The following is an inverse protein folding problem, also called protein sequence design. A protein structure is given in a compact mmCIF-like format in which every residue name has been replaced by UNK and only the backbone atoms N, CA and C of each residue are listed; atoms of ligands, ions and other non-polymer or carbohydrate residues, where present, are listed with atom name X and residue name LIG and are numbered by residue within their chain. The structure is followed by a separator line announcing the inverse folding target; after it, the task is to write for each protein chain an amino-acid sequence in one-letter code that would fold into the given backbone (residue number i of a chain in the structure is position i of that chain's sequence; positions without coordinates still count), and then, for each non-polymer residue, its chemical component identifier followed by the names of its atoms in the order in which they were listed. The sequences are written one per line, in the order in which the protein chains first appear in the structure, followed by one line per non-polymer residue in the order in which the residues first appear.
data_IF_231372587339
#
_entry.id   IF_231372587339
#
_cell.length_a   1.000
_cell.length_b   1.000
_cell.length_c   1.000
_cell.angle_alpha   90.00
_cell.angle_beta   90.00
_cell.angle_gamma   90.00
#
_symmetry.space_group_name_H-M   'P 1'
#
loop_
_entity.id
_entity.type
_entity.pdbx_description
1 polymer ?
#
# COMPACT_ATOMS: atom_id res chain seq x y z
N UNK A 1 -0.17 14.01 21.12
CA UNK A 1 0.04 12.99 21.13
C UNK A 1 0.56 12.92 19.79
N UNK A 2 1.65 13.13 19.15
CA UNK A 2 2.06 12.69 17.82
C UNK A 2 1.50 11.54 17.25
N UNK A 3 0.45 11.15 16.53
CA UNK A 3 -0.24 9.97 15.82
C UNK A 3 1.09 9.69 15.07
N UNK A 4 1.96 8.23 14.96
CA UNK A 4 2.99 7.72 14.09
C UNK A 4 2.68 7.18 12.88
N UNK A 5 1.10 7.44 12.98
CA UNK A 5 0.22 6.60 11.45
C UNK A 5 0.01 6.79 9.99
N UNK A 6 0.07 6.64 9.77
CA UNK A 6 -0.91 7.68 7.62
C UNK A 6 -2.68 7.54 8.36
N UNK A 7 -3.20 8.65 8.03
CA UNK A 7 -4.65 8.40 8.31
C UNK A 7 -5.16 8.30 6.80
N UNK A 8 -5.97 7.93 6.79
CA UNK A 8 -6.38 7.62 5.57
C UNK A 8 -8.49 7.39 5.29
N UNK A 9 -8.59 8.61 4.77
CA UNK A 9 -10.09 9.03 4.76
C UNK A 9 -10.90 9.24 3.44
N UNK A 10 -11.65 8.21 3.18
CA UNK A 10 -12.05 7.62 2.24
C UNK A 10 -13.92 7.21 2.28
N UNK A 11 -14.74 7.97 1.45
CA UNK A 11 -15.88 7.85 0.84
C UNK A 11 -15.99 6.48 0.05
N UNK A 12 -15.29 5.64 0.03
CA UNK A 12 -15.64 4.29 -0.90
C UNK A 12 -14.87 4.82 -2.07
N UNK A 13 -14.62 5.98 -2.58
CA UNK A 13 -14.07 6.04 -4.22
C UNK A 13 -12.55 6.58 -4.32
N UNK A 14 -12.41 6.27 -5.28
CA UNK A 14 -10.89 7.08 -5.66
C UNK A 14 -10.60 8.63 -5.53
N UNK A 15 -11.49 9.04 -5.52
CA UNK A 15 -11.44 10.79 -5.38
C UNK A 15 -11.62 11.20 -4.59
N UNK A 16 -12.34 11.03 -3.87
CA UNK A 16 -12.95 10.87 -2.24
C UNK A 16 -12.25 10.49 -0.95
N UNK A 17 -11.25 9.21 -1.75
CA UNK A 17 -9.95 9.09 -0.65
C UNK A 17 -8.84 9.95 -0.74
N UNK A 18 -8.66 10.64 0.69
CA UNK A 18 -7.39 11.37 0.92
C UNK A 18 -6.49 10.69 2.16
N UNK A 19 -4.86 10.35 1.97
CA UNK A 19 -4.08 10.24 2.97
C UNK A 19 -3.61 11.23 3.57
N UNK A 20 -3.25 11.64 4.91
CA UNK A 20 -2.26 12.08 5.44
C UNK A 20 -1.23 11.77 5.94
N UNK A 21 0.06 11.91 6.35
CA UNK A 21 0.93 12.12 7.28
C UNK A 21 0.63 12.26 8.60
N UNK A 22 1.56 11.30 9.63
CA UNK A 22 1.59 11.61 10.61
C UNK A 22 1.18 13.00 11.09
N UNK A 23 2.22 13.69 10.32
CA UNK A 23 1.95 15.20 10.93
C UNK A 23 0.65 15.77 10.09
N UNK A 24 -0.05 15.18 9.78
CA UNK A 24 -1.51 15.92 9.32
C UNK A 24 -1.55 16.53 7.97
N UNK A 25 0.04 16.24 7.19
CA UNK A 25 0.32 16.76 5.75
C UNK A 25 -1.16 15.83 4.78
N UNK A 26 -1.34 16.15 3.27
CA UNK A 26 -2.21 15.54 2.61
C UNK A 26 -0.80 15.22 1.76
N UNK A 27 -0.98 13.81 1.69
CA UNK A 27 0.00 13.06 0.09
C UNK A 27 -0.82 13.83 -1.15
N UNK A 28 -0.24 13.38 -1.92
CA UNK A 28 -0.53 14.12 -3.49
C UNK A 28 -0.86 12.68 -3.88
N UNK A 29 -2.24 12.28 -3.98
CA UNK A 29 -3.08 11.45 -4.44
C UNK A 29 -2.68 11.24 -6.11
N UNK A 30 -2.08 12.27 -6.47
CA UNK A 30 -1.93 12.15 -8.14
C UNK A 30 -0.96 11.06 -8.70
N UNK A 31 -0.59 10.27 -7.78
CA UNK A 31 0.52 9.07 -8.27
C UNK A 31 -0.47 7.58 -7.75
N UNK A 32 -1.60 7.92 -7.07
CA UNK A 32 -2.43 6.67 -6.49
C UNK A 32 -3.52 6.55 -7.47
N UNK A 33 -3.24 5.27 -7.49
CA UNK A 33 -4.20 4.96 -8.66
C UNK A 33 -5.35 4.20 -8.28
N UNK A 34 -4.90 3.18 -7.11
CA UNK A 34 -5.97 2.27 -6.04
C UNK A 34 -6.14 2.36 -4.42
N UNK A 35 -6.92 2.63 -3.92
CA UNK A 35 -6.47 1.95 -2.27
C UNK A 35 -7.77 1.30 -1.92
N UNK A 36 -7.09 0.12 -1.64
CA UNK A 36 -8.23 -1.51 -1.34
C UNK A 36 -7.84 -0.97 0.35
N UNK A 37 -8.70 -1.34 1.42
CA UNK A 37 -8.69 -1.75 2.66
C UNK A 37 -9.59 -2.27 3.01
N UNK A 38 -9.55 -3.39 4.42
CA UNK A 38 -10.18 -4.11 5.39
C UNK A 38 -9.84 -3.47 6.43
N UNK A 39 -10.55 -4.33 7.48
CA UNK A 39 -10.55 -4.00 8.79
C UNK A 39 -10.54 -5.73 9.17
N UNK A 40 -9.99 -6.12 10.05
CA UNK A 40 -9.53 -7.10 10.23
C UNK A 40 -10.97 -7.84 11.64
N UNK A 41 -11.12 -8.84 11.92
CA UNK A 41 -11.43 -9.36 13.34
C UNK A 41 -11.22 -8.62 14.40
N UNK A 42 -10.19 -8.23 14.61
CA UNK A 42 -9.42 -7.58 15.62
C UNK A 42 -9.47 -6.08 15.87
N UNK A 43 -9.96 -5.63 15.16
CA UNK A 43 -10.08 -3.80 14.75
C UNK A 43 -8.55 -3.42 14.21
N UNK A 44 -7.80 -3.97 13.57
CA UNK A 44 -6.22 -3.50 12.47
C UNK A 44 -7.40 -3.27 11.38
N UNK A 45 -6.69 -2.23 11.04
CA UNK A 45 -7.29 -1.41 9.76
C UNK A 45 -6.14 -2.02 8.89
N UNK A 46 -5.87 -2.53 7.69
CA UNK A 46 -4.87 -2.70 6.49
C UNK A 46 -5.82 -2.14 5.05
N UNK A 47 -4.14 -1.20 5.01
CA UNK A 47 -4.65 -0.34 3.67
C UNK A 47 -4.13 -1.02 2.41
N UNK A 48 -3.86 -1.26 1.27
CA UNK A 48 -3.31 -1.60 0.02
C UNK A 48 -3.46 -0.47 -0.32
N UNK A 49 -2.32 0.04 -1.23
CA UNK A 49 -1.79 1.73 -2.06
C UNK A 49 -1.68 1.00 -3.36
N UNK A 50 -1.69 1.18 -4.45
CA UNK A 50 -1.14 1.24 -5.66
C UNK A 50 -0.68 2.45 -6.21
N UNK A 51 0.55 2.78 -6.19
CA UNK A 51 1.20 4.16 -6.55
C UNK A 51 1.64 3.52 -8.36
N UNK A 52 1.58 4.52 -8.98
CA UNK A 52 2.49 4.55 -10.44
C UNK A 52 3.17 5.39 -10.42
N UNK A 53 4.13 5.42 -11.59
CA UNK A 53 5.82 6.16 -11.90
C UNK A 53 6.70 5.77 -10.57
N UNK A 54 7.02 5.14 -9.94
CA UNK A 54 7.37 4.89 -8.69
C UNK A 54 9.01 4.31 -8.97
N UNK A 55 10.03 4.78 -8.42
CA UNK A 55 11.48 4.52 -8.32
C UNK A 55 11.41 3.75 -6.75
N UNK A 56 12.00 2.73 -7.03
CA UNK A 56 12.42 1.90 -5.68
C UNK A 56 13.86 1.30 -5.43
N UNK A 57 14.17 2.01 -4.32
CA UNK A 57 15.47 1.77 -4.20
C UNK A 57 15.69 0.29 -3.13
N UNK A 58 16.05 -0.71 -3.40
CA UNK A 58 15.97 -1.88 -2.52
C UNK A 58 17.49 -1.87 -2.06
N UNK A 59 17.43 -1.29 -0.32
CA UNK A 59 18.40 -1.12 0.64
C UNK A 59 18.73 -2.32 1.55
N UNK A 60 18.97 -3.60 1.19
CA UNK A 60 18.75 -4.70 1.33
C UNK A 60 18.77 -6.21 0.71
N UNK A 61 19.52 -7.15 0.16
CA UNK A 61 19.47 -8.37 -0.43
C UNK A 61 18.91 -9.43 0.78
N UNK A 62 18.14 -9.86 0.53
CA UNK A 62 17.67 -11.45 -0.91
C UNK A 62 16.16 -11.72 -0.40
N UNK A 63 16.14 -11.98 -1.96
CA UNK A 63 14.75 -12.39 -2.50
C UNK A 63 15.17 -13.60 -3.39
N UNK A 64 15.05 -14.62 -2.61
CA UNK A 64 15.32 -16.47 -3.54
C UNK A 64 13.96 -16.19 -3.33
N UNK A 65 12.92 -15.87 -4.79
CA UNK A 65 11.63 -16.74 -4.87
C UNK A 65 12.27 -18.10 -5.78
N UNK A 66 11.99 -19.08 -4.76
CA UNK A 66 12.21 -20.67 -5.80
C UNK A 66 11.13 -20.61 -6.41
N UNK A 67 10.81 -20.57 -7.68
CA UNK A 67 9.27 -20.66 -8.66
C UNK A 67 9.90 -22.35 -8.67
N UNK A 68 8.73 -23.19 -8.46
CA UNK A 68 8.60 -24.85 -8.89
C UNK A 68 8.71 -24.75 -9.69
N UNK A 69 9.83 -25.48 -10.23
CA UNK A 69 10.14 -26.07 -11.75
C UNK A 69 8.34 -27.00 -12.43
N UNK A 70 7.87 -26.37 -12.86
CA UNK A 70 6.85 -27.13 -13.50
C UNK A 70 7.52 -28.48 -14.79
N UNK A 71 8.26 -29.40 -14.71
CA UNK A 71 8.71 -30.78 -15.32
C UNK A 71 7.40 -31.15 -16.20
N UNK A 72 7.06 -30.81 -17.32
CA UNK A 72 6.81 -31.26 -18.10
C UNK A 72 7.08 -31.59 -19.36
N UNK A 73 7.74 -32.86 -19.05
CA UNK A 73 8.39 -33.51 -20.30
C UNK A 73 8.00 -34.70 -20.75
N UNK A 74 7.32 -34.82 -21.46
CA UNK A 74 6.96 -36.00 -22.78
C UNK A 74 6.98 -36.97 -22.20
#
# INVERSE_FOLDING_TARGET
MNNKRYRIVSDGTPRGTKIYEPDGREVDMNWITKVEWSVDAGGIGVARLTFINVEVDMVGGEAEQSDPLTATGE
#
